data_IF_811728658123
#
_entry.id   IF_811728658123
#
_cell.length_a   1.000
_cell.length_b   1.000
_cell.length_c   1.000
_cell.angle_alpha   90.00
_cell.angle_beta   90.00
_cell.angle_gamma   90.00
#
_symmetry.space_group_name_H-M   'P 1'
#
loop_
_entity.id
_entity.type
_entity.pdbx_description
1 polymer ?
#
# COMPACT_ATOMS: atom_id res chain seq x y z
N UNK A 1 -15.39 15.21 18.95
CA UNK A 1 -14.90 14.57 17.73
C UNK A 1 -15.47 13.35 17.07
N UNK A 2 -15.59 13.19 15.81
CA UNK A 2 -16.38 12.25 14.97
C UNK A 2 -15.16 10.99 15.27
N UNK A 3 -15.39 10.01 15.88
CA UNK A 3 -14.75 8.90 15.75
C UNK A 3 -15.46 7.75 15.00
N UNK A 4 -15.13 8.67 13.58
CA UNK A 4 -15.35 7.38 12.67
C UNK A 4 -14.25 6.92 12.40
N UNK A 5 -14.13 5.40 12.46
CA UNK A 5 -13.42 4.55 12.11
C UNK A 5 -12.81 4.95 10.47
N UNK A 6 -11.81 4.87 10.25
CA UNK A 6 -11.10 5.26 8.61
C UNK A 6 -11.51 4.19 7.71
N UNK A 7 -11.56 4.64 6.34
CA UNK A 7 -11.64 3.96 5.59
C UNK A 7 -10.75 4.31 4.17
N UNK A 8 -11.06 3.24 3.78
CA UNK A 8 -9.93 3.25 2.50
C UNK A 8 -10.44 2.98 0.89
N UNK A 9 -10.06 3.29 -0.01
CA UNK A 9 -10.48 3.27 -1.07
C UNK A 9 -9.84 2.33 -1.98
N UNK A 10 -10.28 1.14 -2.63
CA UNK A 10 -10.15 -0.01 -2.89
C UNK A 10 -11.17 -0.19 -3.97
N UNK A 11 -9.93 -0.94 -5.26
CA UNK A 11 -10.83 -1.45 -6.21
C UNK A 11 -9.93 -3.05 -6.41
N UNK A 12 -10.94 -3.84 -7.54
CA UNK A 12 -10.18 -5.11 -8.40
C UNK A 12 -9.78 -4.18 -9.49
N UNK A 13 -8.33 -3.90 -9.44
CA UNK A 13 -7.16 -3.78 -10.55
C UNK A 13 -7.21 -4.40 -12.01
N UNK A 14 -7.77 -4.24 -13.30
CA UNK A 14 -7.41 -5.36 -14.24
C UNK A 14 -5.70 -5.46 -14.49
N UNK A 15 -5.13 -4.78 -14.23
CA UNK A 15 -3.59 -4.65 -15.11
C UNK A 15 -2.95 -5.86 -13.45
N UNK A 16 -3.20 -5.39 -12.66
CA UNK A 16 -2.35 -6.24 -11.42
C UNK A 16 -3.57 -7.59 -11.06
N UNK A 17 -4.37 -7.60 -11.64
CA UNK A 17 -5.37 -8.81 -11.18
C UNK A 17 -5.80 -9.02 -9.72
N UNK A 18 -5.91 -8.14 -9.30
CA UNK A 18 -5.96 -8.25 -7.24
C UNK A 18 -6.53 -6.79 -6.70
N UNK A 19 -7.21 -6.89 -5.68
CA UNK A 19 -7.65 -5.95 -5.04
C UNK A 19 -6.34 -5.33 -4.41
N UNK A 20 -6.62 -3.57 -4.65
CA UNK A 20 -5.33 -3.23 -3.98
C UNK A 20 -5.99 -1.63 -4.14
N UNK A 21 -5.25 -0.84 -2.89
CA UNK A 21 -5.35 0.55 -2.48
C UNK A 21 -5.43 1.21 -3.69
N UNK A 22 -6.08 2.88 -3.57
CA UNK A 22 -6.21 3.81 -4.74
C UNK A 22 -5.74 4.84 -4.20
N UNK A 23 -5.34 5.68 -4.97
CA UNK A 23 -5.11 6.99 -4.56
C UNK A 23 -5.88 7.89 -5.82
N UNK A 24 -5.91 9.32 -5.26
CA UNK A 24 -6.83 10.43 -6.09
C UNK A 24 -5.45 10.69 -7.33
N UNK A 25 -5.92 11.05 -7.98
CA UNK A 25 -4.81 12.13 -9.19
C UNK A 25 -5.97 13.20 -9.85
N UNK A 26 -4.94 13.52 -10.93
CA UNK A 26 -5.71 14.71 -11.81
C UNK A 26 -5.47 14.53 -12.84
N UNK A 27 -6.65 13.91 -14.18
CA UNK A 27 -6.32 13.54 -15.64
C UNK A 27 -5.88 15.19 -15.82
N UNK A 28 -5.77 14.74 -17.65
CA UNK A 28 -5.14 16.32 -18.29
C UNK A 28 -6.14 17.74 -18.34
N UNK A 29 -7.10 16.91 -17.67
CA UNK A 29 -8.56 18.16 -17.91
C UNK A 29 -8.85 18.66 -16.59
N UNK A 30 -7.77 18.58 -15.83
CA UNK A 30 -7.55 18.50 -13.96
C UNK A 30 -9.22 18.11 -13.53
N UNK A 31 -9.27 17.09 -13.78
CA UNK A 31 -10.32 16.13 -13.39
C UNK A 31 -9.80 14.95 -12.73
N UNK A 32 -10.67 14.49 -10.98
CA UNK A 32 -10.46 14.16 -10.31
C UNK A 32 -10.25 12.46 -11.29
N UNK A 33 -9.60 11.59 -11.16
CA UNK A 33 -9.58 10.37 -11.26
C UNK A 33 -8.75 9.23 -9.94
N UNK A 34 -9.16 7.93 -9.74
CA UNK A 34 -8.88 6.68 -9.24
C UNK A 34 -7.79 6.35 -9.92
N UNK A 35 -6.64 5.94 -9.08
CA UNK A 35 -5.66 5.27 -9.61
C UNK A 35 -5.42 3.79 -8.51
N UNK A 36 -4.89 2.88 -9.55
CA UNK A 36 -4.23 1.70 -8.72
C UNK A 36 -2.68 2.32 -7.98
N UNK A 37 -2.78 2.32 -6.79
CA UNK A 37 -1.31 2.66 -6.30
C UNK A 37 -0.08 1.84 -6.48
N UNK A 38 -0.13 0.54 -7.13
CA UNK A 38 0.83 0.16 -7.66
C UNK A 38 1.09 0.37 -9.20
N UNK A 39 0.48 0.47 -10.25
CA UNK A 39 1.33 0.11 -11.49
C UNK A 39 -0.29 1.46 -11.61
N UNK A 40 -0.38 2.84 -10.96
CA UNK A 40 -1.49 3.46 -11.90
C UNK A 40 -2.01 3.80 -13.11
N UNK A 41 -3.28 2.68 -12.86
CA UNK A 41 -4.11 2.15 -14.18
C UNK A 41 -5.30 3.15 -13.54
N UNK A 42 -5.59 3.55 -14.40
CA UNK A 42 -7.15 4.05 -13.66
C UNK A 42 -8.48 2.94 -13.60
N UNK A 43 -8.93 3.93 -12.43
CA UNK A 43 -9.83 2.50 -11.79
C UNK A 43 -11.69 3.67 -12.35
N UNK A 44 -12.40 2.62 -13.14
CA UNK A 44 -13.83 3.32 -13.08
C UNK A 44 -14.45 3.63 -11.53
N UNK A 45 -14.92 4.80 -11.30
CA UNK A 45 -15.42 5.09 -10.15
C UNK A 45 -16.60 4.51 -9.40
N UNK A 46 -17.39 3.61 -10.25
CA UNK A 46 -18.48 2.40 -10.14
C UNK A 46 -17.18 1.49 -8.90
N UNK A 47 -16.50 1.24 -9.50
CA UNK A 47 -15.39 -0.02 -9.00
C UNK A 47 -14.88 0.34 -7.81
N UNK A 48 -14.91 1.50 -7.49
CA UNK A 48 -13.90 1.74 -5.82
C UNK A 48 -15.00 1.64 -4.89
N UNK A 49 -14.64 1.23 -3.82
CA UNK A 49 -15.56 0.59 -2.58
C UNK A 49 -14.42 1.27 -1.61
N UNK A 50 -15.54 1.53 -0.53
CA UNK A 50 -14.29 1.86 0.64
C UNK A 50 -14.70 0.78 1.88
N UNK A 51 -13.75 0.09 2.40
CA UNK A 51 -12.97 -0.52 3.22
C UNK A 51 -12.52 0.16 4.39
N UNK A 52 -12.79 -0.46 6.08
CA UNK A 52 -12.43 -0.65 6.97
C UNK A 52 -10.76 -1.01 7.10
N UNK A 53 -10.34 -0.47 8.45
CA UNK A 53 -8.98 -1.21 8.21
C UNK A 53 -8.83 -2.49 8.24
N UNK A 54 -9.36 -3.27 8.87
CA UNK A 54 -9.49 -4.76 9.16
C UNK A 54 -9.90 -5.42 7.74
N UNK A 55 -10.70 -4.93 7.33
CA UNK A 55 -10.65 -5.43 5.77
C UNK A 55 -9.55 -5.47 4.63
N UNK A 56 -8.52 -4.01 5.05
CA UNK A 56 -7.64 -3.65 4.34
C UNK A 56 -6.61 -4.63 4.73
N UNK A 57 -6.22 -5.23 5.95
CA UNK A 57 -5.51 -6.35 6.36
C UNK A 57 -5.81 -7.95 5.43
N UNK A 58 -6.53 -7.93 4.94
CA UNK A 58 -7.08 -8.82 4.35
C UNK A 58 -6.90 -9.26 3.24
N UNK A 59 -6.49 -8.32 2.68
CA UNK A 59 -6.20 -7.90 1.17
C UNK A 59 -4.88 -8.37 1.26
N UNK A 60 -4.08 -7.88 2.49
CA UNK A 60 -2.37 -8.15 2.44
C UNK A 60 -1.74 -6.76 2.56
N UNK A 61 -2.39 -5.18 3.33
CA UNK A 61 -2.18 -4.41 3.71
C UNK A 61 -1.72 -4.30 5.19
N UNK A 62 -2.19 -5.24 5.87
CA UNK A 62 -1.68 -5.67 6.94
C UNK A 62 -0.42 -5.53 7.54
N UNK A 63 -0.17 -5.40 8.72
CA UNK A 63 1.18 -4.73 8.97
C UNK A 63 1.62 -5.66 9.74
N UNK A 64 2.46 -6.60 8.92
CA UNK A 64 3.01 -8.00 9.45
C UNK A 64 4.44 -7.47 9.85
N UNK A 65 4.43 -7.08 11.60
CA UNK A 65 5.34 -7.16 12.40
C UNK A 65 6.39 -8.51 12.60
N UNK A 66 7.16 -9.11 11.73
CA UNK A 66 7.66 -10.58 11.70
C UNK A 66 8.21 -10.07 13.39
N UNK A 67 8.02 -11.17 14.03
CA UNK A 67 7.40 -11.96 15.44
C UNK A 67 8.85 -12.54 15.40
N UNK A 68 9.57 -12.92 13.94
CA UNK A 68 10.92 -13.12 14.21
C UNK A 68 11.80 -12.25 13.14
N UNK A 69 13.05 -11.46 13.61
CA UNK A 69 13.72 -10.74 12.83
C UNK A 69 13.86 -12.02 11.05
N UNK A 70 14.84 -11.49 9.91
CA UNK A 70 15.21 -11.87 8.73
C UNK A 70 15.19 -13.22 9.06
N UNK A 71 14.92 -13.92 9.86
CA UNK A 71 15.42 -15.48 10.26
C UNK A 71 17.15 -15.84 9.57
N UNK A 72 17.78 -14.69 9.59
CA UNK A 72 19.73 -14.51 9.50
C UNK A 72 19.94 -14.23 11.04
N UNK A 73 20.68 -15.48 11.57
CA UNK A 73 21.33 -15.20 12.77
C UNK A 73 22.36 -13.85 12.83
N UNK A 74 23.13 -13.60 11.35
CA UNK A 74 23.69 -12.51 11.32
C UNK A 74 23.25 -11.35 11.17
N UNK A 75 21.99 -11.34 11.12
CA UNK A 75 21.13 -10.01 10.83
C UNK A 75 20.83 -8.71 11.67
N UNK A 76 21.20 -9.59 13.00
CA UNK A 76 21.26 -8.71 14.50
C UNK A 76 19.45 -8.18 14.27
N UNK A 77 18.38 -8.81 14.40
CA UNK A 77 17.17 -8.06 14.52
C UNK A 77 17.17 -6.90 13.63
N UNK A 78 17.39 -6.96 12.60
CA UNK A 78 16.62 -6.12 11.44
C UNK A 78 17.92 -4.91 10.96
N UNK A 79 18.88 -5.11 11.00
CA UNK A 79 19.57 -4.00 10.09
C UNK A 79 20.17 -4.60 8.81
N UNK A 80 19.51 -5.48 8.33
CA UNK A 80 19.38 -6.05 6.41
C UNK A 80 18.49 -4.58 5.81
N UNK A 81 19.30 -3.95 5.42
CA UNK A 81 18.89 -2.53 4.44
C UNK A 81 19.57 -1.12 4.76
N UNK A 82 20.37 -1.48 5.97
CA UNK A 82 21.45 0.07 6.32
C UNK A 82 22.50 -0.32 5.55
N UNK A 83 22.69 0.05 4.68
CA UNK A 83 23.97 0.59 3.38
C UNK A 83 24.56 1.54 4.30
N UNK A 84 25.90 1.04 5.01
CA UNK A 84 27.09 1.66 6.13
C UNK A 84 27.51 2.24 4.42
N UNK A 85 27.16 3.62 4.07
CA UNK A 85 28.28 4.47 2.98
C UNK A 85 30.07 3.60 3.19
N UNK A 86 30.22 3.01 2.28
CA UNK A 86 31.62 2.69 2.25
C UNK A 86 32.46 4.45 2.19
N UNK A 87 33.19 4.06 3.26
CA UNK A 87 34.08 5.65 3.64
C UNK A 87 35.11 5.07 2.82
N UNK A 88 35.58 5.95 1.85
CA UNK A 88 36.48 5.97 1.03
C UNK A 88 37.70 6.43 1.32
N UNK A 89 38.67 5.45 1.20
CA UNK A 89 40.23 5.19 1.97
C UNK A 89 41.27 6.78 1.45
#
# INVERSE_FOLDING_TARGET
MDTTDPTFPVTRCATCERDVLCHVALDDDDREITRCIECATAAAPAAVRWVALAELEEIGYGFVLPEGGCGRPDCGGGKCGRSVPADET
#
